data_IF_610739538715
#
_entry.id   IF_610739538715
#
_cell.length_a   1.000
_cell.length_b   1.000
_cell.length_c   1.000
_cell.angle_alpha   90.00
_cell.angle_beta   90.00
_cell.angle_gamma   90.00
#
_symmetry.space_group_name_H-M   'P 1'
#
loop_
_entity.id
_entity.type
_entity.pdbx_description
1 polymer ?
#
# COMPACT_ATOMS: atom_id res chain seq x y z
N UNK A 1 21.92 -9.43 1.99
CA UNK A 1 20.13 -9.45 2.31
C UNK A 1 19.72 -7.81 2.16
N UNK A 2 18.87 -7.55 1.24
CA UNK A 2 17.99 -6.26 1.33
C UNK A 2 17.49 -6.38 2.80
N UNK A 3 17.78 -5.19 2.94
CA UNK A 3 16.95 -4.56 4.61
C UNK A 3 15.66 -5.08 4.75
N UNK A 4 14.56 -5.83 5.39
CA UNK A 4 13.14 -6.11 5.48
C UNK A 4 12.74 -5.02 6.60
N UNK A 5 11.72 -4.54 7.00
CA UNK A 5 11.35 -3.75 7.62
C UNK A 5 9.67 -4.45 8.38
N UNK A 6 10.03 -4.80 9.22
CA UNK A 6 8.30 -4.94 9.71
C UNK A 6 7.34 -4.05 10.81
N UNK A 7 6.19 -3.76 10.52
CA UNK A 7 5.01 -3.55 10.76
C UNK A 7 4.39 -4.02 11.70
N UNK A 8 4.10 -3.58 13.13
CA UNK A 8 3.66 -4.43 13.77
C UNK A 8 2.30 -3.93 13.73
N UNK A 9 0.96 -4.66 14.31
CA UNK A 9 -0.53 -4.37 14.35
C UNK A 9 -0.74 -5.22 15.60
N UNK A 10 -0.72 -4.31 16.79
CA UNK A 10 -0.48 -5.08 17.92
C UNK A 10 0.19 -6.38 17.97
N UNK A 11 -0.78 -7.06 18.91
CA UNK A 11 -0.41 -8.64 19.02
C UNK A 11 -1.43 -9.42 17.77
N UNK A 12 -2.42 -9.05 16.75
CA UNK A 12 -3.03 -9.30 15.76
C UNK A 12 -2.36 -9.78 14.85
N UNK A 13 -1.33 -8.92 14.21
CA UNK A 13 -0.80 -9.71 13.35
C UNK A 13 0.16 -8.51 12.60
N UNK A 14 1.64 -8.81 11.64
CA UNK A 14 2.05 -8.21 11.13
C UNK A 14 2.39 -7.85 9.59
N UNK A 15 2.72 -6.96 9.27
CA UNK A 15 3.24 -6.45 7.70
C UNK A 15 4.74 -5.72 7.56
N UNK A 16 5.48 -7.65 6.88
CA UNK A 16 7.06 -7.12 6.17
C UNK A 16 6.89 -6.35 4.54
N UNK A 17 7.69 -5.46 4.87
CA UNK A 17 8.05 -5.12 3.80
C UNK A 17 9.45 -5.61 3.40
N UNK A 18 8.61 -6.14 1.74
CA UNK A 18 10.21 -6.54 1.18
C UNK A 18 10.56 -5.89 0.00
N UNK A 19 11.89 -5.61 0.19
CA UNK A 19 12.09 -4.79 -1.45
C UNK A 19 12.63 -5.71 -2.18
N UNK A 20 11.74 -5.41 -3.64
CA UNK A 20 11.85 -6.30 -4.76
C UNK A 20 12.37 -5.28 -5.69
N UNK A 21 13.04 -5.94 -7.09
CA UNK A 21 13.43 -5.52 -8.25
C UNK A 21 14.48 -4.17 -8.18
N UNK A 22 14.30 -3.23 -7.90
CA UNK A 22 14.81 -2.05 -7.93
C UNK A 22 14.44 -1.16 -7.00
N UNK A 23 13.54 -0.86 -7.16
CA UNK A 23 12.61 -0.11 -6.07
C UNK A 23 10.85 -0.24 -5.48
N UNK A 24 10.62 -1.64 -6.47
CA UNK A 24 9.19 -2.03 -5.56
C UNK A 24 9.46 -2.53 -4.58
N UNK A 25 8.15 -2.72 -3.68
CA UNK A 25 7.78 -2.97 -2.42
C UNK A 25 6.87 -4.51 -2.82
N UNK A 26 7.45 -5.74 -2.33
CA UNK A 26 5.90 -6.91 -2.31
C UNK A 26 5.89 -6.87 -0.46
N UNK A 27 4.70 -7.23 0.07
CA UNK A 27 4.81 -7.07 1.05
C UNK A 27 4.31 -8.87 1.42
N UNK A 28 4.97 -9.19 2.63
CA UNK A 28 4.28 -10.30 3.72
C UNK A 28 3.44 -9.83 4.40
N UNK A 29 1.81 -9.77 4.71
CA UNK A 29 1.06 -10.35 5.81
C UNK A 29 1.18 -11.26 6.71
N UNK A 30 1.35 -11.77 7.89
CA UNK A 30 1.49 -12.76 9.23
C UNK A 30 0.37 -12.32 10.00
N UNK A 31 -0.63 -13.54 9.80
CA UNK A 31 -1.83 -13.25 10.84
C UNK A 31 -1.16 -13.74 11.79
N UNK A 32 -0.44 -13.34 13.24
CA UNK A 32 -0.29 -14.13 14.10
C UNK A 32 -1.23 -15.30 14.84
N UNK A 33 -2.95 -14.95 14.98
CA UNK A 33 -3.83 -15.53 15.38
C UNK A 33 -3.66 -17.16 14.58
N UNK A 34 -3.61 -17.11 13.35
CA UNK A 34 -3.64 -18.12 12.85
C UNK A 34 -2.48 -18.77 11.70
N UNK A 35 -1.04 -18.01 11.99
CA UNK A 35 -0.17 -18.22 11.14
C UNK A 35 -0.58 -18.01 9.63
N UNK A 36 -1.77 -17.72 9.16
CA UNK A 36 -1.70 -17.56 7.50
C UNK A 36 -0.72 -16.36 7.22
N UNK A 37 0.13 -16.95 5.99
CA UNK A 37 0.42 -15.31 5.57
C UNK A 37 -0.24 -15.51 4.06
N UNK A 38 0.32 -13.73 4.11
CA UNK A 38 -0.69 -13.63 2.67
C UNK A 38 0.76 -12.86 2.11
N UNK A 39 1.34 -13.03 0.26
CA UNK A 39 1.93 -11.73 -0.14
C UNK A 39 1.09 -10.85 -1.00
N UNK A 40 1.32 -9.57 -0.82
CA UNK A 40 0.54 -8.25 -1.69
C UNK A 40 1.90 -8.01 -2.99
N UNK A 41 1.59 -8.16 -4.22
CA UNK A 41 2.45 -7.67 -5.29
C UNK A 41 3.20 -8.35 -5.49
N UNK A 42 3.47 -9.49 -5.98
CA UNK A 42 4.05 -10.49 -6.28
C UNK A 42 4.76 -10.16 -7.60
N UNK A 43 5.95 -9.57 -7.70
CA UNK A 43 6.79 -9.85 -9.18
C UNK A 43 7.37 -10.74 -9.49
N UNK A 44 8.47 -10.64 -10.40
CA UNK A 44 9.31 -12.48 -10.90
C UNK A 44 10.65 -12.21 -9.64
N UNK A 45 10.67 -11.35 -8.81
CA UNK A 45 12.03 -12.05 -7.66
C UNK A 45 11.45 -12.14 -6.75
N UNK A 46 10.64 -13.35 -6.60
CA UNK A 46 10.29 -13.68 -5.52
C UNK A 46 11.06 -14.05 -4.63
N UNK A 47 12.96 -14.40 -4.91
CA UNK A 47 13.19 -15.50 -3.92
C UNK A 47 12.97 -14.40 -2.54
N UNK A 48 13.19 -13.15 -2.43
CA UNK A 48 13.38 -12.64 -1.07
C UNK A 48 12.36 -12.66 -0.33
N UNK A 49 11.14 -12.51 -0.68
CA UNK A 49 10.03 -13.25 0.53
C UNK A 49 10.38 -14.44 0.83
N UNK A 50 10.24 -15.55 0.14
CA UNK A 50 10.53 -17.20 -0.14
C UNK A 50 11.50 -16.83 1.19
N UNK A 51 12.81 -16.12 0.90
CA UNK A 51 14.08 -16.13 1.84
C UNK A 51 13.56 -15.61 3.34
N UNK A 52 12.75 -14.39 3.35
CA UNK A 52 12.25 -14.04 4.77
C UNK A 52 11.26 -15.02 5.39
N UNK A 53 10.69 -15.47 4.66
CA UNK A 53 9.55 -16.48 5.55
C UNK A 53 10.58 -17.97 5.94
N UNK A 54 11.49 -18.55 4.92
CA UNK A 54 12.19 -19.44 5.19
C UNK A 54 13.33 -19.38 6.16
N UNK A 55 14.16 -18.30 6.24
CA UNK A 55 15.19 -17.73 7.05
C UNK A 55 15.13 -16.92 8.47
N UNK A 56 13.99 -16.66 8.23
CA UNK A 56 13.64 -15.65 9.37
C UNK A 56 12.52 -16.06 10.53
N UNK A 57 11.12 -15.76 9.43
CA UNK A 57 10.00 -16.53 10.12
C UNK A 57 10.07 -17.86 10.83
N UNK A 58 10.49 -18.86 10.07
CA UNK A 58 9.94 -20.20 10.61
C UNK A 58 11.65 -20.26 11.68
N UNK A 59 12.53 -20.05 11.37
CA UNK A 59 13.45 -19.96 12.09
C UNK A 59 13.83 -19.42 13.46
N UNK A 60 12.88 -17.98 13.32
CA UNK A 60 12.31 -17.57 14.78
C UNK A 60 11.72 -18.18 15.59
N UNK A 61 10.31 -18.81 15.04
CA UNK A 61 9.33 -19.33 15.63
C UNK A 61 9.11 -20.90 14.99
N UNK A 62 9.84 -21.57 15.52
CA UNK A 62 10.21 -22.72 15.35
C UNK A 62 8.84 -23.53 15.69
N UNK A 63 8.25 -23.47 16.73
CA UNK A 63 7.17 -24.17 17.18
C UNK A 63 5.77 -23.50 16.34
N UNK A 64 5.61 -22.41 15.07
CA UNK A 64 4.44 -22.42 14.17
C UNK A 64 4.17 -22.88 13.22
N UNK A 65 3.59 -23.47 12.64
CA UNK A 65 3.39 -23.95 11.54
C UNK A 65 2.35 -23.14 10.49
N UNK A 66 3.40 -21.87 9.36
CA UNK A 66 3.32 -20.99 8.83
C UNK A 66 2.54 -21.51 7.44
N UNK A 67 1.08 -21.33 7.23
CA UNK A 67 0.44 -21.28 5.93
C UNK A 67 0.19 -20.59 4.67
N UNK A 68 0.97 -20.76 3.59
CA UNK A 68 0.83 -19.39 2.76
C UNK A 68 -0.56 -19.39 2.36
N UNK A 69 -1.48 -18.97 1.71
CA UNK A 69 -2.46 -18.76 1.88
C UNK A 69 -3.28 -17.98 0.61
N UNK A 70 -3.10 -17.16 0.43
CA UNK A 70 -2.90 -15.74 -0.41
C UNK A 70 -2.13 -15.05 -1.41
N UNK A 71 -1.98 -14.69 -2.45
CA UNK A 71 -1.64 -13.73 -2.72
C UNK A 71 -2.56 -12.07 -3.26
N UNK A 72 -2.48 -11.58 -2.99
CA UNK A 72 -3.08 -10.24 -3.28
C UNK A 72 -2.83 -9.39 -4.19
N UNK A 73 -3.18 -9.09 -5.39
CA UNK A 73 -2.41 -8.41 -6.20
C UNK A 73 -3.65 -6.97 -6.69
N UNK A 74 -3.08 -5.81 -6.78
CA UNK A 74 -3.41 -4.40 -6.73
C UNK A 74 -3.57 -4.10 -7.87
N UNK A 75 -2.59 -4.69 -9.46
CA UNK A 75 -2.89 -4.35 -10.27
C UNK A 75 -2.11 -5.10 -11.48
N UNK A 76 -2.44 -5.19 -12.86
CA UNK A 76 -1.97 -6.07 -13.86
C UNK A 76 -0.11 -6.32 -13.96
N UNK A 77 0.22 -4.64 -13.60
CA UNK A 77 1.18 -4.58 -14.44
C UNK A 77 2.70 -5.83 -13.58
N UNK A 78 3.34 -5.94 -14.72
CA UNK A 78 3.87 -6.75 -14.38
C UNK A 78 5.53 -7.22 -13.18
N UNK A 79 5.50 -5.90 -12.91
CA UNK A 79 6.14 -5.68 -11.56
C UNK A 79 5.47 -5.43 -10.12
N UNK A 80 4.33 -5.92 -10.34
CA UNK A 80 3.02 -6.28 -9.08
C UNK A 80 2.45 -7.79 -9.17
N UNK A 81 2.39 -8.27 -11.19
CA UNK A 81 1.80 -9.28 -11.01
C UNK A 81 2.39 -10.26 -11.37
N UNK A 82 3.73 -10.28 -11.89
CA UNK A 82 4.11 -11.29 -12.93
C UNK A 82 4.73 -12.60 -12.04
N UNK A 83 4.86 -12.32 -11.02
CA UNK A 83 5.11 -13.57 -10.31
C UNK A 83 4.26 -14.40 -9.48
N UNK A 84 3.00 -14.16 -10.15
CA UNK A 84 1.79 -15.24 -9.35
C UNK A 84 1.75 -16.47 -9.90
N UNK A 85 2.02 -16.54 -11.20
CA UNK A 85 2.17 -17.65 -11.71
C UNK A 85 3.07 -18.92 -11.05
N UNK A 86 4.66 -18.24 -10.80
CA UNK A 86 5.49 -18.93 -10.54
C UNK A 86 5.74 -19.16 -8.86
N UNK A 87 5.03 -18.10 -8.36
CA UNK A 87 5.12 -18.12 -6.60
C UNK A 87 3.85 -19.32 -6.26
N UNK A 88 3.05 -19.35 -7.10
CA UNK A 88 1.70 -20.26 -6.83
C UNK A 88 2.43 -21.93 -7.28
N UNK A 89 3.10 -22.07 -8.51
CA UNK A 89 3.91 -23.15 -8.52
C UNK A 89 4.71 -23.45 -7.49
N UNK A 90 5.38 -22.94 -7.10
CA UNK A 90 6.50 -23.56 -5.99
C UNK A 90 5.99 -23.79 -4.87
N UNK A 91 5.03 -23.02 -3.99
CA UNK A 91 3.77 -23.32 -3.30
C UNK A 91 3.58 -24.54 -3.13
N UNK A 92 3.11 -24.89 -4.25
CA UNK A 92 2.61 -26.33 -4.75
C UNK A 92 3.52 -27.42 -5.08
N UNK A 93 4.44 -27.24 -5.14
CA UNK A 93 5.64 -28.35 -4.96
C UNK A 93 6.72 -28.60 -4.39
N UNK A 94 6.57 -27.15 -2.89
CA UNK A 94 6.81 -27.60 -1.51
C UNK A 94 5.86 -27.98 -0.81
N UNK A 95 4.56 -27.91 -1.46
CA UNK A 95 3.29 -28.66 -0.12
C UNK A 95 2.21 -29.07 -1.28
N UNK A 96 2.29 -30.61 -2.04
CA UNK A 96 0.81 -30.56 -2.91
C UNK A 96 -0.17 -30.81 -2.63
N UNK A 97 -0.98 -30.32 -1.28
CA UNK A 97 -1.85 -29.57 -0.45
C UNK A 97 -2.16 -28.17 -0.16
N UNK A 98 -0.92 -27.72 -1.19
CA UNK A 98 -1.29 -26.38 -1.05
C UNK A 98 -2.30 -25.50 -1.97
N UNK A 99 -2.82 -24.70 -1.64
CA UNK A 99 -4.39 -24.11 -2.04
C UNK A 99 -4.06 -22.58 -2.06
N UNK A 100 -3.20 -21.77 -3.06
CA UNK A 100 -2.73 -20.49 -2.99
C UNK A 100 -4.04 -19.67 -3.89
N UNK A 101 -4.83 -18.89 -2.99
CA UNK A 101 -5.46 -17.67 -3.76
C UNK A 101 -5.58 -16.92 -4.43
N UNK A 102 -5.17 -16.45 -5.55
CA UNK A 102 -4.58 -15.22 -6.24
C UNK A 102 -5.99 -14.20 -6.27
N UNK A 103 -5.43 -12.86 -5.63
CA UNK A 103 -7.03 -11.85 -5.53
C UNK A 103 -6.64 -11.17 -6.22
N UNK A 104 -7.50 -10.48 -7.44
CA UNK A 104 -7.28 -9.18 -8.02
C UNK A 104 -8.60 -8.72 -8.39
N UNK A 105 -8.50 -6.88 -8.87
CA UNK A 105 -9.67 -6.35 -9.22
C UNK A 105 -10.19 -7.23 -10.63
N UNK A 106 -11.51 -7.34 -10.48
CA UNK A 106 -12.39 -8.56 -11.76
C UNK A 106 -12.22 -7.53 -13.15
N UNK A 107 -11.71 -6.50 -13.30
CA UNK A 107 -11.67 -5.59 -14.50
C UNK A 107 -10.67 -5.46 -15.16
N UNK A 108 -9.30 -5.71 -14.44
CA UNK A 108 -7.36 -5.73 -14.62
C UNK A 108 -6.87 -6.67 -15.63
N UNK A 109 -7.79 -8.05 -15.54
CA UNK A 109 -6.95 -9.55 -15.85
C UNK A 109 -5.63 -9.98 -15.97
N UNK A 110 -5.52 -9.53 -14.35
CA UNK A 110 -4.53 -9.94 -13.75
C UNK A 110 -3.76 -11.27 -13.79
N UNK A 111 -2.90 -11.89 -13.93
CA UNK A 111 -1.71 -13.16 -14.11
C UNK A 111 -2.68 -14.20 -12.78
N UNK A 112 -3.04 -15.32 -13.35
CA UNK A 112 -3.53 -16.39 -12.21
C UNK A 112 -4.34 -15.79 -11.30
N UNK A 113 -5.02 -14.95 -11.35
CA UNK A 113 -6.59 -14.82 -10.63
C UNK A 113 -7.37 -15.65 -10.40
N UNK A 114 -7.38 -16.11 -9.43
CA UNK A 114 -8.84 -17.37 -8.94
C UNK A 114 -9.58 -16.23 -8.43
N UNK A 115 -9.36 -15.39 -7.77
CA UNK A 115 -10.95 -14.52 -6.77
C UNK A 115 -10.78 -13.07 -7.59
N UNK A 116 -11.69 -13.11 -8.41
CA UNK A 116 -11.96 -11.86 -9.00
C UNK A 116 -12.55 -10.85 -7.87
N UNK A 117 -12.34 -9.61 -7.69
CA UNK A 117 -12.78 -8.76 -6.64
C UNK A 117 -13.47 -7.40 -7.34
N UNK A 118 -14.75 -6.75 -6.32
CA UNK A 118 -14.55 -5.13 -6.88
C UNK A 118 -15.03 -4.34 -5.49
N UNK A 119 -14.93 -3.11 -5.58
CA UNK A 119 -15.50 -2.67 -4.53
C UNK A 119 -16.40 -3.36 -3.55
N UNK A 120 -16.06 -3.01 -1.78
CA UNK A 120 -16.79 -3.62 -0.62
C UNK A 120 -16.56 -5.75 -0.28
N UNK A 121 -15.55 -6.15 -1.43
CA UNK A 121 -15.89 -7.22 -1.24
C UNK A 121 -15.19 -7.79 -0.36
N UNK A 122 -14.74 -8.59 0.68
CA UNK A 122 -14.23 -9.21 1.72
C UNK A 122 -13.65 -10.29 1.26
N UNK A 123 -12.58 -10.82 1.75
CA UNK A 123 -11.70 -11.99 2.15
C UNK A 123 -11.23 -12.22 2.91
N UNK A 124 -10.70 -13.52 3.52
CA UNK A 124 -10.55 -13.34 4.90
C UNK A 124 -9.16 -14.02 4.85
N UNK A 125 -8.12 -13.81 5.47
CA UNK A 125 -6.83 -13.90 5.93
C UNK A 125 -6.80 -14.49 6.89
N UNK A 126 -6.99 -16.17 7.08
CA UNK A 126 -6.66 -15.98 8.60
C UNK A 126 -8.20 -15.97 9.35
N UNK A 127 -7.37 -14.85 10.70
CA UNK A 127 -8.57 -14.04 11.09
C UNK A 127 -9.00 -12.73 10.95
N UNK A 128 -7.97 -12.00 9.73
CA UNK A 128 -7.71 -10.88 9.45
C UNK A 128 -8.80 -10.79 8.17
N UNK A 129 -9.34 -9.61 8.13
CA UNK A 129 -10.59 -9.18 7.04
C UNK A 129 -9.81 -8.26 5.83
N UNK A 130 -9.57 -8.75 5.12
CA UNK A 130 -9.30 -7.99 3.76
C UNK A 130 -10.31 -7.21 2.78
N UNK A 131 -10.70 -6.00 3.16
CA UNK A 131 -11.59 -5.34 2.38
C UNK A 131 -10.86 -4.94 1.05
N UNK A 132 -11.93 -4.47 -0.24
CA UNK A 132 -11.37 -4.09 -1.19
C UNK A 132 -12.19 -2.71 -1.51
N UNK A 133 -10.84 -1.87 -2.46
CA UNK A 133 -11.34 -0.62 -2.58
C UNK A 133 -11.19 -0.65 -3.85
N UNK A 134 -12.19 -0.23 -5.09
CA UNK A 134 -11.88 -0.18 -6.17
C UNK A 134 -11.09 1.39 -6.59
N UNK A 135 -9.83 1.49 -6.80
CA UNK A 135 -9.07 2.58 -7.68
C UNK A 135 -8.52 2.75 -8.66
N UNK A 136 -9.59 3.08 -10.30
CA UNK A 136 -9.10 2.85 -10.95
C UNK A 136 -8.83 4.03 -11.22
N UNK A 137 -7.47 4.40 -12.15
CA UNK A 137 -6.67 5.21 -12.63
C UNK A 137 -5.18 4.83 -13.42
N UNK A 138 -4.36 4.37 -12.35
CA UNK A 138 -3.12 4.29 -13.04
C UNK A 138 -3.61 2.76 -13.64
N UNK A 139 -4.47 1.69 -13.22
CA UNK A 139 -5.23 0.66 -14.15
C UNK A 139 -6.87 0.75 -14.05
N UNK A 140 -6.96 0.48 -15.15
CA UNK A 140 -8.41 0.14 -15.11
C UNK A 140 -9.31 -0.27 -14.10
N UNK A 141 -8.48 -1.71 -13.86
CA UNK A 141 -9.06 -2.92 -12.37
C UNK A 141 -8.39 -2.69 -11.19
N UNK A 142 -7.05 -1.18 -11.22
CA UNK A 142 -6.71 -1.16 -9.95
C UNK A 142 -7.78 -1.20 -8.78
N UNK A 143 -7.18 -2.00 -7.48
CA UNK A 143 -7.71 -1.95 -5.81
C UNK A 143 -6.74 -1.92 -5.14
N UNK A 144 -6.84 -1.24 -3.64
CA UNK A 144 -6.67 -1.29 -2.72
C UNK A 144 -7.21 -2.26 -2.21
N UNK A 145 -6.20 -2.65 -1.23
CA UNK A 145 -6.58 -3.53 0.38
C UNK A 145 -6.39 -3.08 1.13
N UNK A 146 -7.28 -2.82 2.32
CA UNK A 146 -7.70 -2.33 3.63
C UNK A 146 -7.87 -4.19 4.17
N UNK A 147 -6.45 -4.05 5.17
CA UNK A 147 -6.07 -5.23 6.32
C UNK A 147 -6.54 -4.76 7.45
N UNK A 148 -7.43 -5.33 8.47
CA UNK A 148 -7.38 -5.03 9.90
C UNK A 148 -8.07 -6.18 10.28
N UNK A 149 -7.90 -6.68 11.57
CA UNK A 149 -8.22 -7.65 12.37
C UNK A 149 -9.64 -7.32 13.31
N UNK A 150 -10.43 -8.12 13.02
CA UNK A 150 -11.95 -7.26 13.16
C UNK A 150 -12.27 -7.53 14.46
N UNK A 151 -11.57 -8.43 15.70
CA UNK A 151 -11.51 -8.50 17.07
C UNK A 151 -10.91 -7.42 17.67
N UNK A 152 -10.12 -6.69 16.55
CA UNK A 152 -8.69 -5.84 17.86
C UNK A 152 -8.74 -4.90 16.78
N UNK A 153 -9.50 -3.68 16.49
CA UNK A 153 -9.65 -2.75 14.89
C UNK A 153 -9.01 -1.73 15.80
N UNK A 154 -8.53 -1.60 17.01
CA UNK A 154 -7.79 -0.68 17.58
C UNK A 154 -6.33 -1.04 17.43
N UNK A 155 -5.78 -2.02 17.00
CA UNK A 155 -4.96 -2.43 16.44
C UNK A 155 -4.14 -1.96 15.19
N UNK A 156 -4.79 -1.31 14.33
CA UNK A 156 -4.41 -0.53 13.43
C UNK A 156 -5.56 -1.10 11.84
N UNK A 157 -4.91 -0.37 11.09
CA UNK A 157 -4.92 -1.27 9.67
C UNK A 157 -4.17 -0.94 8.78
N UNK A 158 -3.72 -2.23 7.97
CA UNK A 158 -2.59 -1.86 6.72
C UNK A 158 -3.35 -2.00 5.59
N UNK A 159 -2.90 -0.67 5.15
CA UNK A 159 -3.85 -0.32 3.69
C UNK A 159 -2.59 -0.35 2.28
N UNK A 160 -2.52 -1.28 1.22
CA UNK A 160 -1.89 -1.40 0.09
C UNK A 160 -2.64 -0.59 -0.92
N UNK A 161 -1.45 0.25 -1.21
CA UNK A 161 -2.08 1.40 -2.20
C UNK A 161 -1.68 0.92 -3.80
N UNK A 162 -0.97 -0.09 -3.60
CA UNK A 162 0.13 -0.39 -4.88
C UNK A 162 0.36 1.22 -5.55
N UNK A 163 0.28 1.27 -7.04
CA UNK A 163 0.27 2.21 -7.87
C UNK A 163 -0.72 3.24 -8.04
N UNK A 164 -1.49 2.90 -6.69
CA UNK A 164 -2.92 4.28 -6.97
C UNK A 164 -2.35 5.60 -6.12
N UNK A 165 -1.35 5.21 -4.85
CA UNK A 165 -0.97 6.39 -3.73
C UNK A 165 0.79 5.79 -3.24
N UNK A 166 1.27 7.13 -3.53
CA UNK A 166 3.09 6.60 -2.93
C UNK A 166 2.62 7.58 -1.55
N UNK A 167 4.19 7.25 -0.64
CA UNK A 167 4.37 8.11 0.27
C UNK A 167 4.22 9.83 -0.26
N UNK A 168 3.25 10.73 0.21
CA UNK A 168 3.41 12.01 -0.43
C UNK A 168 2.92 12.27 -2.27
N UNK A 169 2.41 11.01 -2.86
CA UNK A 169 2.60 11.07 -4.11
C UNK A 169 1.49 10.20 -4.27
N UNK A 170 1.05 10.28 -5.94
CA UNK A 170 0.28 9.02 -6.97
C UNK A 170 0.94 8.76 -7.85
N UNK A 171 0.27 7.42 -8.10
CA UNK A 171 0.91 6.86 -9.75
C UNK A 171 0.33 7.90 -11.28
N UNK A 172 1.07 7.32 -12.08
CA UNK A 172 0.62 7.46 -13.55
C UNK A 172 -0.99 7.28 -13.69
N UNK A 173 -1.81 8.44 -14.67
CA UNK A 173 -2.66 7.86 -15.14
C UNK A 173 -2.49 7.34 -16.48
N UNK A 174 -2.45 6.10 -16.39
CA UNK A 174 -2.08 5.71 -18.01
C UNK A 174 -3.22 4.88 -18.16
N UNK A 175 -4.11 4.68 -17.83
CA UNK A 175 -5.54 4.02 -18.05
C UNK A 175 -6.77 4.73 -17.54
N UNK A 176 -6.26 6.45 -16.68
CA UNK A 176 -7.44 7.27 -16.13
C UNK A 176 -7.20 8.24 -16.40
N UNK A 177 -7.84 9.45 -15.61
CA UNK A 177 -8.08 10.79 -15.26
C UNK A 177 -7.82 11.09 -14.01
N UNK A 178 -7.80 12.55 -14.03
CA UNK A 178 -7.49 12.88 -12.95
C UNK A 178 -9.04 13.23 -11.48
N UNK A 179 -9.94 13.07 -12.39
CA UNK A 179 -11.06 12.54 -11.54
C UNK A 179 -11.23 11.30 -11.10
N UNK A 180 -11.02 10.44 -12.12
CA UNK A 180 -10.55 8.85 -11.52
C UNK A 180 -10.21 9.24 -10.60
N UNK A 181 -8.09 9.77 -10.41
CA UNK A 181 -7.62 9.92 -9.15
C UNK A 181 -8.50 10.76 -7.89
N UNK A 182 -8.95 11.96 -8.14
CA UNK A 182 -9.48 12.55 -7.18
C UNK A 182 -10.64 12.19 -6.52
N UNK A 183 -11.49 10.70 -7.14
CA UNK A 183 -12.49 9.86 -6.55
C UNK A 183 -11.91 8.69 -5.69
N UNK A 184 -10.38 8.19 -6.18
CA UNK A 184 -9.62 7.43 -4.91
C UNK A 184 -8.65 7.67 -3.86
N UNK A 185 -8.37 9.38 -4.24
CA UNK A 185 -8.36 10.25 -3.17
C UNK A 185 -9.28 10.44 -2.05
N UNK A 186 -10.14 10.53 -2.49
CA UNK A 186 -11.50 10.68 -1.70
C UNK A 186 -11.63 9.94 -0.57
N UNK A 187 -11.78 8.40 -1.32
CA UNK A 187 -12.18 7.28 -0.35
C UNK A 187 -11.04 6.83 0.22
N UNK A 188 -9.81 7.16 0.10
CA UNK A 188 -8.14 7.36 0.91
C UNK A 188 -8.81 8.10 2.27
N UNK A 189 -8.79 9.15 1.65
CA UNK A 189 -9.10 10.64 2.63
C UNK A 189 -10.07 9.89 3.78
N UNK A 190 -11.16 9.51 3.28
CA UNK A 190 -12.37 9.13 4.01
C UNK A 190 -12.55 7.70 4.62
N UNK A 191 -11.56 7.26 4.54
CA UNK A 191 -11.45 5.51 4.61
C UNK A 191 -12.27 5.12 6.12
N UNK A 192 -11.69 6.12 7.45
CA UNK A 192 -12.07 5.79 8.16
C UNK A 192 -13.20 6.72 8.87
N UNK A 193 -14.05 7.13 7.93
CA UNK A 193 -14.88 8.55 8.46
C UNK A 193 -16.07 7.61 9.39
N UNK A 194 -16.25 6.46 9.51
CA UNK A 194 -17.10 6.01 10.63
C UNK A 194 -16.92 6.36 11.65
N UNK A 195 -15.27 6.20 11.98
CA UNK A 195 -15.12 6.22 13.46
C UNK A 195 -14.75 7.94 13.92
N UNK A 196 -15.05 9.08 13.22
CA UNK A 196 -14.53 10.67 13.39
C UNK A 196 -12.93 10.34 13.06
N UNK A 197 -12.31 9.40 11.98
CA UNK A 197 -10.93 9.91 11.74
C UNK A 197 -10.07 9.72 12.73
N UNK A 198 -10.73 8.78 13.95
CA UNK A 198 -9.43 8.07 15.28
C UNK A 198 -8.86 7.20 14.81
N UNK A 199 -9.31 6.34 13.71
CA UNK A 199 -7.97 5.43 13.30
C UNK A 199 -6.75 5.66 12.00
N UNK A 200 -6.82 6.99 11.58
CA UNK A 200 -5.66 7.79 10.94
C UNK A 200 -4.62 7.32 11.05
N UNK A 201 -3.71 7.73 12.71
CA UNK A 201 -3.01 7.61 13.20
C UNK A 201 -2.38 6.31 12.98
N UNK A 202 -3.43 5.00 12.87
CA UNK A 202 -2.97 4.23 13.22
C UNK A 202 -3.47 3.06 11.74
N UNK A 203 -3.81 4.21 10.59
CA UNK A 203 -3.86 3.45 9.39
C UNK A 203 -2.34 3.39 8.69
N UNK A 204 -2.02 2.41 8.30
CA UNK A 204 -0.30 2.90 7.58
C UNK A 204 -0.73 2.51 6.21
N UNK A 205 0.28 3.05 5.42
CA UNK A 205 0.11 3.21 3.71
C UNK A 205 1.10 1.93 3.24
N UNK A 206 0.91 1.20 2.84
CA UNK A 206 2.22 0.42 2.14
C UNK A 206 1.69 0.50 0.54
N UNK A 207 2.72 1.42 -0.05
CA UNK A 207 2.62 1.52 -1.32
C UNK A 207 3.60 0.56 -2.80
N UNK A 208 3.40 0.79 -3.80
CA UNK A 208 4.35 -0.04 -4.85
C UNK A 208 5.65 0.00 -5.04
N UNK A 209 6.29 1.09 -4.64
CA UNK A 209 7.66 2.10 -4.96
C UNK A 209 8.01 2.77 -3.98
N UNK A 210 9.39 2.67 -3.85
CA UNK A 210 10.28 3.47 -3.21
C UNK A 210 10.45 4.69 -3.95
N UNK A 211 9.48 5.83 -4.01
CA UNK A 211 9.79 7.22 -4.52
C UNK A 211 9.43 8.24 -3.81
N UNK A 212 9.31 7.70 -1.97
CA UNK A 212 9.04 9.26 -0.99
C UNK A 212 9.98 9.86 -1.48
N UNK A 213 11.50 9.60 -2.02
CA UNK A 213 12.39 10.80 -2.08
C UNK A 213 11.99 12.15 -2.86
N UNK A 214 11.39 11.97 -4.04
CA UNK A 214 10.75 12.77 -4.91
C UNK A 214 9.61 13.17 -5.13
N UNK A 215 9.15 12.65 -4.54
CA UNK A 215 7.39 13.39 -3.74
C UNK A 215 7.61 14.19 -2.68
N UNK A 216 8.73 13.91 -1.55
CA UNK A 216 8.71 14.78 -0.48
C UNK A 216 9.13 15.86 -0.97
N UNK A 217 10.05 16.04 -1.78
CA UNK A 217 10.56 17.08 -2.64
C UNK A 217 9.59 18.29 -3.15
N UNK A 218 8.65 17.26 -4.29
CA UNK A 218 7.72 18.02 -4.11
C UNK A 218 6.90 18.40 -3.52
N UNK A 219 6.41 17.66 -2.61
CA UNK A 219 5.56 18.35 -1.66
C UNK A 219 6.05 19.92 -0.94
N UNK A 220 7.12 19.80 -0.39
CA UNK A 220 7.96 20.43 0.35
C UNK A 220 7.63 21.80 -0.79
N UNK A 221 8.25 21.79 -2.16
CA UNK A 221 8.25 22.71 -2.92
C UNK A 221 6.99 23.58 -3.30
N UNK A 222 6.01 22.48 -3.38
CA UNK A 222 4.00 22.72 -3.76
C UNK A 222 3.68 23.32 -2.22
N UNK A 223 3.87 23.15 -1.87
CA UNK A 223 3.38 23.48 -0.46
C UNK A 223 2.93 24.85 -0.13
N UNK A 224 1.51 25.58 -0.49
CA UNK A 224 1.34 26.64 -0.80
C UNK A 224 1.49 27.58 0.48
N UNK A 225 1.19 27.46 1.83
CA UNK A 225 1.28 28.14 2.70
C UNK A 225 3.25 28.02 3.31
N UNK A 226 3.80 29.03 3.71
CA UNK A 226 4.87 29.19 4.17
C UNK A 226 4.81 29.11 5.59
N UNK A 227 3.68 29.84 6.35
CA UNK A 227 3.61 30.16 7.68
C UNK A 227 2.58 28.82 8.27
N UNK A 228 2.45 28.04 7.52
CA UNK A 228 1.55 26.65 8.10
C UNK A 228 2.55 25.62 9.23
N UNK A 229 2.17 25.43 10.17
CA UNK A 229 3.40 24.49 10.93
C UNK A 229 3.33 22.91 9.86
N UNK A 230 2.48 22.51 8.80
CA UNK A 230 2.46 21.47 7.73
C UNK A 230 3.92 21.61 6.82
N UNK A 231 4.59 23.00 6.63
CA UNK A 231 6.09 22.59 5.94
C UNK A 231 6.63 22.18 6.91
N UNK A 232 7.38 22.78 7.83
CA UNK A 232 8.06 22.21 8.80
C UNK A 232 8.00 20.54 9.36
N UNK A 233 6.84 20.11 9.12
CA UNK A 233 6.09 18.78 9.33
C UNK A 233 6.76 18.20 8.25
N UNK A 234 6.28 18.58 6.52
CA UNK A 234 7.07 17.80 5.65
C UNK A 234 8.56 17.50 5.74
N UNK A 235 8.78 18.73 6.06
CA UNK A 235 10.87 19.30 6.11
C UNK A 235 10.96 18.28 6.97
N UNK A 236 10.24 18.00 8.34
CA UNK A 236 11.04 16.66 9.42
C UNK A 236 10.92 15.59 8.63
N UNK A 237 9.72 15.01 8.09
CA UNK A 237 9.45 13.93 7.65
C UNK A 237 10.35 13.72 6.16
N UNK A 238 10.88 14.36 5.25
CA UNK A 238 11.67 14.07 3.94
C UNK A 238 12.86 13.92 4.47
N UNK A 239 13.35 14.73 5.47
CA UNK A 239 14.68 13.97 6.32
C UNK A 239 14.65 12.79 7.24
N UNK A 240 13.32 12.64 7.88
CA UNK A 240 13.24 11.62 8.46
C UNK A 240 13.77 10.07 7.33
N UNK A 241 12.78 10.07 5.94
CA UNK A 241 12.84 9.21 4.95
C UNK A 241 13.99 9.10 4.31
N UNK A 242 14.60 10.40 3.93
CA UNK A 242 16.34 10.41 3.43
C UNK A 242 17.09 9.68 4.78
N UNK A 243 17.21 9.91 5.93
CA UNK A 243 18.08 9.53 6.48
C UNK A 243 18.01 7.52 6.76
N UNK A 244 16.57 7.29 6.78
CA UNK A 244 16.00 5.52 6.31
C UNK A 244 16.75 5.08 5.76
N UNK A 245 16.56 5.97 4.01
CA UNK A 245 17.02 5.39 2.72
C UNK A 245 18.00 5.53 2.77
N UNK A 246 19.41 6.15 3.77
CA UNK A 246 20.76 6.20 3.36
C UNK A 246 21.19 5.03 4.36
N UNK A 247 20.44 4.73 5.34
CA UNK A 247 20.54 2.95 5.70
C UNK A 247 20.56 2.22 5.76
N UNK A 248 19.31 2.47 4.09
CA UNK A 248 19.44 0.53 3.65
C UNK A 248 17.88 0.50 4.10
N UNK A 249 17.61 1.10 4.45
CA UNK A 249 15.60 1.04 4.77
C UNK A 249 14.78 1.88 4.56
N UNK A 250 13.46 0.84 3.90
CA UNK A 250 12.54 1.07 3.59
C UNK A 250 11.73 2.40 3.94
N UNK A 251 11.24 3.62 3.70
CA UNK A 251 10.94 4.79 4.04
C UNK A 251 9.21 4.47 4.29
N UNK A 252 8.81 3.40 3.96
CA UNK A 252 7.79 2.92 3.75
C UNK A 252 7.33 2.22 5.29
N UNK A 253 6.27 1.93 6.26
CA UNK A 253 5.26 2.40 5.53
C UNK A 253 5.20 4.37 6.30
N UNK A 254 4.30 4.71 5.68
CA UNK A 254 3.38 6.25 6.48
C UNK A 254 2.02 5.88 7.16
N UNK A 255 1.74 6.90 8.08
CA UNK A 255 0.13 6.95 8.81
C UNK A 255 -0.55 7.38 7.83
N UNK A 256 -1.78 7.07 7.64
CA UNK A 256 -2.71 8.32 6.63
C UNK A 256 -3.01 9.46 7.49
N UNK A 257 -2.85 9.76 8.97
CA UNK A 257 -2.43 10.85 9.11
C UNK A 257 -1.13 12.01 8.90
N UNK A 258 -0.03 11.40 8.77
CA UNK A 258 0.99 11.75 8.34
C UNK A 258 0.59 12.43 6.48
N UNK A 259 0.17 11.49 5.99
CA UNK A 259 -1.00 11.91 4.05
C UNK A 259 -1.24 12.75 4.09
N UNK A 260 -2.54 12.91 4.99
CA UNK A 260 -3.12 14.09 5.15
C UNK A 260 -2.81 15.38 5.70
N UNK A 261 -1.13 15.94 5.82
CA UNK A 261 -0.44 16.50 5.96
C UNK A 261 0.45 17.03 4.96
N UNK A 262 0.76 15.71 4.56
CA UNK A 262 2.14 15.76 3.24
C UNK A 262 2.15 15.53 2.02
N UNK A 263 0.95 14.80 1.71
CA UNK A 263 0.44 14.05 0.63
C UNK A 263 -0.47 14.98 -0.24
N UNK A 264 0.04 16.03 -1.13
CA UNK A 264 -0.71 17.28 -1.41
C UNK A 264 -1.74 17.03 -2.40
N UNK A 265 -1.53 15.46 -3.00
CA UNK A 265 -2.47 14.86 -3.89
C UNK A 265 -4.08 14.20 -3.34
N UNK A 266 -3.50 13.62 -1.85
CA UNK A 266 -4.29 13.29 -1.12
C UNK A 266 -5.07 14.32 -0.64
N UNK A 267 -4.63 15.80 0.02
CA UNK A 267 -5.28 16.60 0.26
C UNK A 267 -5.99 17.36 -0.84
N UNK A 268 -6.26 17.35 -2.40
CA UNK A 268 -7.09 17.10 -2.99
C UNK A 268 -8.52 17.09 -2.54
N UNK A 269 -9.08 16.04 -1.62
CA UNK A 269 -10.21 15.95 -1.06
C UNK A 269 -10.58 16.62 -0.22
N UNK A 270 -9.78 17.59 0.70
CA UNK A 270 -9.97 18.43 1.70
C UNK A 270 -10.31 19.89 0.46
N UNK A 271 -11.67 20.03 1.09
CA UNK A 271 -12.36 21.36 0.77
C UNK A 271 -11.48 22.42 1.17
N UNK A 272 -11.00 22.66 2.63
CA UNK A 272 -9.82 23.99 2.82
C UNK A 272 -8.68 23.67 1.83
N UNK A 273 -8.14 22.63 1.61
CA UNK A 273 -6.67 22.49 1.29
C UNK A 273 -7.10 23.13 -0.52
N UNK A 274 -7.98 22.53 -1.10
CA UNK A 274 -8.45 23.25 -2.45
C UNK A 274 -8.73 24.69 -2.32
N UNK A 275 -9.14 25.39 -0.99
CA UNK A 275 -9.36 26.86 -1.15
C UNK A 275 -8.44 27.65 -0.98
N UNK A 276 -7.73 27.07 -0.26
CA UNK A 276 -5.98 27.73 -0.07
C UNK A 276 -5.53 27.30 -1.47
N UNK A 277 -5.35 26.27 -1.97
CA UNK A 277 -4.34 26.08 -3.45
C UNK A 277 -5.06 26.95 -4.00
N UNK A 278 -6.25 27.22 -4.50
CA UNK A 278 -6.77 28.08 -5.29
C UNK A 278 -6.26 28.36 -7.12
N UNK A 279 -6.59 26.51 -7.61
CA UNK A 279 -5.95 26.40 -8.74
C UNK A 279 -7.76 25.51 -9.86
N UNK A 280 -8.68 26.35 -9.21
CA UNK A 280 -10.05 26.09 -10.06
C UNK A 280 -10.64 24.86 -9.03
N UNK A 281 -11.42 23.60 -9.90
CA UNK A 281 -11.90 22.82 -8.82
C UNK A 281 -11.59 21.78 -8.49
N UNK A 282 -11.62 20.26 -8.23
CA UNK A 282 -10.97 19.08 -7.48
C UNK A 282 -10.26 19.02 -8.49
N UNK A 283 -11.05 18.45 -10.16
CA UNK A 283 -10.34 17.75 -11.13
C UNK A 283 -9.08 19.06 -11.89
N UNK A 284 -9.02 19.86 -11.72
CA UNK A 284 -8.22 20.79 -12.30
C UNK A 284 -7.16 21.02 -11.20
N UNK A 285 -7.24 21.15 -9.93
CA UNK A 285 -6.53 21.30 -8.66
C UNK A 285 -5.35 19.98 -9.14
N UNK A 286 -5.94 18.52 -9.26
CA UNK A 286 -5.29 17.56 -9.61
C UNK A 286 -4.67 17.41 -10.75
N UNK A 287 -4.95 17.68 -11.46
CA UNK A 287 -4.38 17.89 -13.24
C UNK A 287 -3.35 18.80 -12.90
N UNK A 288 -3.76 19.84 -12.02
CA UNK A 288 -2.30 20.83 -11.86
C UNK A 288 -1.22 20.24 -10.98
N UNK A 289 -1.29 20.12 -9.53
CA UNK A 289 -0.48 18.97 -8.83
C UNK A 289 0.18 18.19 -10.33
N UNK A 290 -0.53 17.21 -10.67
CA UNK A 290 -0.05 15.91 -11.55
C UNK A 290 0.83 16.46 -12.56
N UNK A 291 0.62 17.44 -13.49
CA UNK A 291 1.48 18.05 -14.30
C UNK A 291 2.92 18.99 -13.65
N UNK A 292 2.83 19.34 -12.36
CA UNK A 292 3.59 20.33 -11.90
C UNK A 292 4.57 19.04 -10.93
N UNK A 293 4.12 17.63 -11.19
CA UNK A 293 5.25 16.83 -10.08
C UNK A 293 5.98 16.38 -11.05
N UNK A 294 6.11 16.39 -12.63
CA UNK A 294 6.99 15.71 -13.58
C UNK A 294 8.06 15.97 -13.77
#
# INVERSE_FOLDING_TARGET
>A
MRQCYTKQFGSAFSVTVVPTLKDNFSYLIDDHTTHTLAAVDMNWDIDPILAYVNDHLKKTNPNFSYKFSTILTTHKHPDHAGGNVELKKRMKAQDPSSQVTVVGGALDSIPAVSRKVKEGDRVNLGRLTVEVIDSPCHTRGHVLYKVHHPQHPNDGIALFTGDTMFIAGIGAFFEGSAADMCRAMQKVFHLNKDNDYALDASTFIFPGHEYTAGFMKFAEKAFPDRASADLPFIQAQAAKYAAAVQRGMPSVPSSLEDEKRQNLFLRVADPAFRALMNKGDEEQLMQYLYNACD
#
